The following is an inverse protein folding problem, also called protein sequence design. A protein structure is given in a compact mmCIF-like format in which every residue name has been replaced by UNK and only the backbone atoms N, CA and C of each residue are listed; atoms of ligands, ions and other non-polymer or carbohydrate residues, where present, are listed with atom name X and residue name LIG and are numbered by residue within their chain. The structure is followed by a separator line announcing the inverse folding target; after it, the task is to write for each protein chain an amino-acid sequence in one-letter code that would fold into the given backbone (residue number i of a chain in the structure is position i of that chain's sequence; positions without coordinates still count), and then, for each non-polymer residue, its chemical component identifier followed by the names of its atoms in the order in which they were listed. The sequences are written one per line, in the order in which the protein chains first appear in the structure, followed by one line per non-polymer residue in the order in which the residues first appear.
data_IF_245783980825
#
_entry.id   IF_245783980825
#
_cell.length_a   1.000
_cell.length_b   1.000
_cell.length_c   1.000
_cell.angle_alpha   90.00
_cell.angle_beta   90.00
_cell.angle_gamma   90.00
#
_symmetry.space_group_name_H-M   'P 1'
#
loop_
_entity.id
_entity.type
_entity.pdbx_description
1 polymer ?
#
# COMPACT_ATOMS: atom_id res chain seq x y z
N UNK A 1 -16.66 10.83 -4.49
CA UNK A 1 -15.42 10.74 -5.41
C UNK A 1 -14.72 9.72 -4.76
N UNK A 2 -13.97 9.54 -3.52
CA UNK A 2 -13.85 8.64 -3.02
C UNK A 2 -14.36 7.53 -2.62
N UNK A 3 -15.65 6.95 -2.46
CA UNK A 3 -16.70 6.23 -2.22
C UNK A 3 -16.87 5.36 -3.42
N UNK A 4 -17.18 6.36 -4.88
CA UNK A 4 -17.27 5.22 -5.64
C UNK A 4 -16.32 5.04 -6.11
N UNK A 5 -15.17 5.31 -6.23
CA UNK A 5 -14.21 4.60 -7.34
C UNK A 5 -13.79 3.64 -6.06
N UNK A 6 -14.06 3.60 -4.53
CA UNK A 6 -13.76 2.06 -3.75
C UNK A 6 -14.52 1.17 -4.33
N UNK A 7 -16.21 1.79 -4.43
CA UNK A 7 -17.21 0.84 -5.19
C UNK A 7 -16.77 0.37 -6.11
N UNK A 8 -16.29 0.85 -7.31
CA UNK A 8 -15.42 0.39 -8.87
C UNK A 8 -14.40 -0.14 -8.08
N UNK A 9 -13.20 -0.18 -7.30
CA UNK A 9 -12.27 -1.08 -7.28
C UNK A 9 -12.84 -2.26 -6.82
N UNK A 10 -14.07 -2.36 -5.62
CA UNK A 10 -14.57 -3.35 -5.15
C UNK A 10 -15.12 -4.32 -5.99
N UNK A 11 -15.33 -3.78 -7.15
CA UNK A 11 -16.49 -4.44 -8.31
C UNK A 11 -15.37 -5.07 -9.33
N UNK A 12 -14.37 -4.61 -9.48
CA UNK A 12 -13.47 -4.96 -10.41
C UNK A 12 -12.43 -5.87 -10.26
N UNK A 13 -12.20 -5.59 -8.53
CA UNK A 13 -10.54 -6.74 -8.29
C UNK A 13 -11.37 -7.93 -7.70
N UNK A 14 -10.58 -9.26 -7.63
CA UNK A 14 -10.38 -10.02 -6.54
C UNK A 14 -10.58 -9.72 -5.17
N UNK A 15 -11.03 -9.44 -4.59
CA UNK A 15 -11.59 -9.44 -3.12
C UNK A 15 -11.16 -10.73 -2.46
N UNK A 16 -10.27 -10.85 -1.24
CA UNK A 16 -10.34 -11.60 0.01
C UNK A 16 -10.75 -11.60 0.92
N UNK A 17 -12.24 -12.60 0.59
CA UNK A 17 -13.13 -12.93 1.47
C UNK A 17 -13.01 -13.54 3.00
N UNK A 18 -11.85 -14.20 3.33
CA UNK A 18 -11.61 -14.55 4.26
C UNK A 18 -11.60 -13.75 5.51
N UNK A 19 -12.24 -14.09 6.71
CA UNK A 19 -12.87 -13.42 7.41
C UNK A 19 -11.51 -12.65 8.40
N UNK A 20 -10.93 -13.85 8.75
CA UNK A 20 -9.26 -13.87 9.64
C UNK A 20 -8.57 -13.24 8.37
N UNK A 21 -8.03 -12.75 7.59
CA UNK A 21 -6.89 -12.45 6.57
C UNK A 21 -7.97 -11.17 7.05
N UNK A 22 -9.07 -10.32 6.62
CA UNK A 22 -9.78 -9.38 6.17
C UNK A 22 -9.82 -8.28 7.70
N UNK A 23 -10.28 -9.18 8.56
CA UNK A 23 -10.28 -8.33 9.67
C UNK A 23 -9.07 -8.13 11.03
N UNK A 24 -8.22 -8.72 10.25
CA UNK A 24 -6.63 -8.91 10.48
C UNK A 24 -5.93 -7.31 10.05
N UNK A 25 -5.61 -7.37 8.97
CA UNK A 25 -5.27 -5.83 8.11
C UNK A 25 -6.54 -4.36 8.16
N UNK A 26 -7.56 -5.29 8.39
CA UNK A 26 -8.71 -3.45 9.33
C UNK A 26 -8.43 -3.61 10.31
N UNK A 27 -7.89 -4.40 11.68
CA UNK A 27 -7.71 -3.83 12.52
C UNK A 27 -6.39 -3.18 12.79
N UNK A 28 -5.42 -3.85 12.03
CA UNK A 28 -4.34 -3.19 12.31
C UNK A 28 -3.79 -2.30 11.26
N UNK A 29 -4.92 -1.77 10.24
CA UNK A 29 -4.96 -0.28 10.01
C UNK A 29 -5.48 0.96 10.64
N UNK A 30 -6.41 0.00 11.55
CA UNK A 30 -7.25 0.81 12.29
C UNK A 30 -6.65 1.63 13.40
N UNK A 31 -5.58 0.49 13.68
CA UNK A 31 -4.89 0.91 14.87
C UNK A 31 -3.70 2.10 14.72
N UNK A 32 -3.03 2.05 13.27
CA UNK A 32 -2.66 3.18 12.89
C UNK A 32 -3.32 4.06 12.53
N UNK A 33 -3.69 4.14 11.70
CA UNK A 33 -5.16 5.65 11.58
C UNK A 33 -5.73 6.21 12.59
N UNK A 34 -5.89 5.59 13.83
CA UNK A 34 -6.00 6.37 15.06
C UNK A 34 -5.00 7.45 15.59
N UNK A 35 -3.60 6.81 15.16
CA UNK A 35 -2.41 8.09 15.31
C UNK A 35 -2.27 9.35 14.59
N UNK A 36 -3.09 8.96 13.36
CA UNK A 36 -2.95 10.46 12.35
C UNK A 36 -3.80 12.00 12.90
N UNK A 37 -3.68 12.50 12.37
CA UNK A 37 -4.40 14.29 12.01
C UNK A 37 -5.86 13.76 11.21
N UNK A 38 -6.03 12.75 10.48
CA UNK A 38 -7.34 12.36 10.03
C UNK A 38 -8.51 11.11 10.66
N UNK A 39 -8.42 11.71 11.83
CA UNK A 39 -9.41 10.91 12.64
C UNK A 39 -10.96 11.44 12.09
N UNK A 40 -11.02 12.31 10.96
CA UNK A 40 -12.73 12.82 10.89
C UNK A 40 -12.82 11.41 9.42
N UNK A 41 -12.05 10.89 9.20
CA UNK A 41 -12.29 9.79 7.87
C UNK A 41 -12.75 8.37 8.74
N UNK A 42 -13.47 7.77 7.87
CA UNK A 42 -14.60 6.63 8.59
C UNK A 42 -13.07 5.58 7.29
N UNK A 43 -12.26 5.25 7.78
CA UNK A 43 -10.96 4.72 7.23
C UNK A 43 -11.65 2.88 6.91
N UNK A 44 -11.18 2.52 5.77
CA UNK A 44 -11.48 1.12 5.57
C UNK A 44 -10.41 0.50 4.78
N UNK A 45 -10.00 -0.89 5.46
CA UNK A 45 -8.62 -1.10 5.28
C UNK A 45 -8.93 -2.65 4.30
N UNK A 46 -8.74 -2.72 3.01
CA UNK A 46 -9.19 -4.13 2.60
C UNK A 46 -8.55 -4.87 1.80
N UNK A 47 -8.02 -6.32 1.38
CA UNK A 47 -7.44 -6.90 0.71
C UNK A 47 -7.91 -7.62 -0.21
N UNK A 48 -6.64 -7.26 -1.60
CA UNK A 48 -7.00 -7.60 -2.60
C UNK A 48 -6.43 -8.81 -3.00
N UNK A 49 -7.27 -9.94 -3.72
CA UNK A 49 -6.63 -11.39 -3.70
C UNK A 49 -5.54 -11.30 -5.37
N UNK A 50 -4.27 -10.56 -5.01
CA UNK A 50 -3.16 -11.05 -5.64
C UNK A 50 -1.89 -10.73 -5.43
N UNK A 51 -1.15 -11.81 -6.12
CA UNK A 51 0.56 -12.29 -6.13
C UNK A 51 0.84 -11.03 -6.28
N UNK A 52 0.85 -9.91 -7.52
CA UNK A 52 1.50 -8.77 -7.17
C UNK A 52 1.52 -7.64 -5.67
N UNK A 53 2.87 -7.53 -5.90
CA UNK A 53 3.13 -7.28 -4.31
C UNK A 53 2.70 -5.28 -4.81
N UNK A 54 1.88 -4.99 -3.92
CA UNK A 54 0.73 -3.42 -4.34
C UNK A 54 0.09 -3.35 -3.37
N UNK A 55 0.67 -2.33 -2.52
CA UNK A 55 -0.69 -1.27 -1.72
C UNK A 55 -1.13 0.03 -2.48
N UNK A 56 -2.52 0.06 -2.52
CA UNK A 56 -2.71 1.72 -3.07
C UNK A 56 -3.45 2.26 -1.81
N UNK A 57 -4.02 3.73 -1.66
CA UNK A 57 -5.08 4.49 -0.99
C UNK A 57 -5.68 5.38 -2.19
N UNK A 58 -7.12 5.49 -1.46
CA UNK A 58 -7.97 6.11 -2.15
C UNK A 58 -8.76 7.33 -1.27
N UNK A 59 -8.75 8.56 -2.05
CA UNK A 59 -9.34 9.60 -1.20
C UNK A 59 -10.40 9.09 -0.40
N UNK A 60 -10.43 9.74 0.89
CA UNK A 60 -11.59 9.15 1.48
C UNK A 60 -11.30 8.28 2.60
N UNK A 61 -9.91 7.46 2.65
CA UNK A 61 -9.45 6.42 3.93
C UNK A 61 -10.20 5.40 3.40
N UNK A 62 -9.99 4.79 2.25
CA UNK A 62 -9.85 3.36 1.73
C UNK A 62 -8.51 3.02 1.26
N UNK A 63 -8.27 1.95 1.70
CA UNK A 63 -6.72 1.53 1.56
C UNK A 63 -6.72 0.14 1.61
N UNK A 64 -5.64 -0.15 0.25
CA UNK A 64 -5.78 -1.82 -0.62
C UNK A 64 -4.77 -2.18 -0.15
N UNK A 65 -4.56 -3.12 0.25
CA UNK A 65 -3.44 -4.47 0.19
C UNK A 65 -3.39 -5.52 -0.69
N UNK A 66 -2.25 -5.78 -1.29
CA UNK A 66 -2.66 -7.15 -2.36
C UNK A 66 -1.90 -7.92 -1.26
N UNK A 67 -2.09 -9.07 -1.55
CA UNK A 67 -2.06 -10.44 -1.08
C UNK A 67 -1.11 -10.71 -1.02
N UNK A 68 -0.04 -10.37 -2.46
CA UNK A 68 1.74 -10.15 -2.53
C UNK A 68 1.89 -9.46 -1.92
N UNK A 69 1.80 -8.60 -0.90
CA UNK A 69 2.43 -8.15 0.26
C UNK A 69 2.46 -8.77 1.57
N UNK A 70 1.37 -9.49 2.37
CA UNK A 70 0.79 -10.48 3.45
C UNK A 70 1.55 -11.63 3.01
N UNK A 71 1.85 -12.27 1.68
CA UNK A 71 2.40 -13.27 1.45
C UNK A 71 4.35 -13.47 2.04
N UNK A 72 4.72 -11.89 1.05
CA UNK A 72 6.00 -11.70 1.73
C UNK A 72 6.33 -11.48 3.00
N UNK A 73 5.71 -10.70 3.89
CA UNK A 73 5.53 -10.24 5.09
C UNK A 73 6.47 -11.19 6.01
N UNK A 74 7.22 -11.12 6.86
CA UNK A 74 7.43 -12.13 7.83
C UNK A 74 6.90 -11.58 9.55
N UNK A 75 6.78 -10.38 9.69
CA UNK A 75 5.80 -10.03 10.91
C UNK A 75 4.99 -9.03 10.73
N UNK A 76 4.41 -8.47 11.74
CA UNK A 76 3.32 -7.59 11.79
C UNK A 76 3.85 -5.97 11.40
N UNK A 77 5.14 -6.01 12.01
CA UNK A 77 5.22 -4.65 11.64
C UNK A 77 5.59 -4.49 10.29
N UNK A 78 6.43 -5.06 9.35
CA UNK A 78 6.29 -5.28 8.00
C UNK A 78 5.30 -5.06 7.30
N UNK A 79 3.73 -5.49 7.83
CA UNK A 79 2.50 -5.13 6.93
C UNK A 79 2.19 -3.46 7.81
N UNK A 80 2.37 -3.51 8.99
CA UNK A 80 2.65 -2.18 9.15
C UNK A 80 3.19 -1.00 8.51
N UNK A 81 4.40 -1.17 8.32
CA UNK A 81 4.92 -0.43 7.84
C UNK A 81 4.84 0.22 6.31
N UNK A 82 3.77 -0.90 5.31
CA UNK A 82 3.24 -0.72 4.05
C UNK A 82 2.21 0.35 4.33
N UNK A 83 1.11 -0.21 5.37
CA UNK A 83 -0.19 0.02 5.99
C UNK A 83 0.05 1.68 6.03
N UNK A 84 1.19 1.85 7.01
CA UNK A 84 1.32 3.42 7.53
C UNK A 84 1.56 3.79 6.58
N UNK A 85 2.31 3.73 5.71
CA UNK A 85 3.08 4.65 4.26
C UNK A 85 1.63 4.81 3.41
N UNK A 86 0.87 3.99 3.39
CA UNK A 86 -0.57 4.17 2.36
C UNK A 86 -1.54 5.20 3.17
N UNK A 87 -1.96 5.20 4.51
CA UNK A 87 -2.66 6.13 5.03
C UNK A 87 -1.79 7.36 5.16
N UNK A 88 -0.90 7.70 4.73
CA UNK A 88 0.21 8.86 5.08
C UNK A 88 -0.32 9.69 3.79
N UNK A 89 -0.25 8.80 2.40
CA UNK A 89 -0.52 9.02 1.08
C UNK A 89 -2.25 9.82 1.39
N UNK A 90 -2.94 9.62 2.10
CA UNK A 90 -4.32 10.16 1.99
C UNK A 90 -4.14 11.51 3.05
N UNK A 91 -3.25 10.79 4.53
CA UNK A 91 -3.42 12.14 5.37
C UNK A 91 -3.28 13.49 4.52
N UNK A 92 -1.85 13.42 3.79
CA UNK A 92 -1.22 14.23 3.21
C UNK A 92 -2.02 14.74 1.77
N UNK A 93 -2.88 14.24 1.43
CA UNK A 93 -3.75 14.42 0.28
C UNK A 93 -3.26 14.24 -0.85
N UNK A 94 -2.20 13.16 -1.08
CA UNK A 94 -1.19 13.06 -2.31
C UNK A 94 -2.13 12.90 -3.62
N UNK A 95 -2.64 12.17 -3.59
CA UNK A 95 -3.76 11.61 -5.15
C UNK A 95 -4.60 12.91 -4.73
N UNK A 96 -5.24 13.98 -4.28
CA UNK A 96 -6.00 14.52 -4.21
C UNK A 96 -5.37 16.00 -4.76
N UNK A 97 -4.31 15.96 -4.49
CA UNK A 97 -2.84 16.96 -5.26
C UNK A 97 -2.64 16.51 -6.56
N UNK A 98 -2.59 15.33 -6.93
CA UNK A 98 -2.13 15.21 -8.34
C UNK A 98 -3.79 15.29 -9.22
N UNK A 99 -4.80 14.86 -8.77
CA UNK A 99 -5.88 15.40 -9.48
C UNK A 99 -6.12 16.53 -9.27
N UNK A 100 -5.37 17.76 -8.52
CA UNK A 100 -6.11 18.75 -8.78
C UNK A 100 -4.99 19.69 -9.78
N UNK A 101 -3.88 19.32 -9.89
CA UNK A 101 -2.76 19.63 -11.09
C UNK A 101 -3.32 18.93 -12.26
N UNK A 102 -3.76 18.33 -12.92
CA UNK A 102 -3.95 17.48 -13.72
C UNK A 102 -5.33 18.53 -14.54
N UNK A 103 -5.43 19.48 -13.48
CA UNK A 103 -6.79 19.98 -14.64
C UNK A 103 -7.35 19.63 -15.74
N UNK A 104 -8.58 18.83 -16.16
CA UNK A 104 -8.58 18.60 -17.47
C UNK A 104 -8.66 17.69 -18.01
N UNK A 105 -8.18 16.62 -17.83
CA UNK A 105 -7.97 15.26 -17.97
C UNK A 105 -9.42 14.84 -17.24
N UNK A 106 -10.12 13.35 -18.10
CA UNK A 106 -10.79 12.89 -17.67
C UNK A 106 -10.78 11.80 -16.22
N UNK A 107 -10.74 12.29 -15.45
CA UNK A 107 -9.30 11.88 -14.37
C UNK A 107 -10.08 10.46 -13.77
N UNK A 108 -11.17 10.19 -13.52
CA UNK A 108 -12.14 9.21 -12.98
C UNK A 108 -11.47 7.34 -13.24
N UNK A 109 -11.68 7.81 -14.56
CA UNK A 109 -10.91 6.46 -15.12
C UNK A 109 -9.17 6.11 -15.14
N UNK A 110 -8.77 7.20 -15.19
CA UNK A 110 -7.36 7.37 -15.26
C UNK A 110 -6.66 6.76 -13.43
N UNK A 111 -7.17 6.95 -13.02
CA UNK A 111 -6.76 6.72 -11.39
C UNK A 111 -7.23 5.31 -11.37
N UNK A 112 -8.24 4.77 -11.34
CA UNK A 112 -8.23 3.27 -11.35
C UNK A 112 -7.62 2.74 -12.12
N UNK A 113 -7.03 2.99 -13.14
CA UNK A 113 -6.03 2.00 -14.27
C UNK A 113 -4.91 2.33 -13.64
N UNK A 114 -4.09 3.90 -12.75
CA UNK A 114 -3.13 3.41 -12.50
C UNK A 114 -2.59 3.02 -11.07
N UNK A 115 -3.98 3.01 -10.50
CA UNK A 115 -3.59 2.18 -9.21
C UNK A 115 -3.78 0.77 -9.25
N UNK A 116 -4.32 0.19 -9.91
CA UNK A 116 -4.89 -1.23 -10.08
C UNK A 116 -4.15 -2.05 -11.18
N UNK A 117 -3.34 -1.46 -11.74
CA UNK A 117 -2.75 -2.31 -13.29
C UNK A 117 -3.86 -3.23 -14.08
N UNK A 118 -5.38 -2.73 -13.96
CA UNK A 118 -6.31 -3.50 -14.47
C UNK A 118 -6.12 -2.92 -16.29
N UNK A 119 -5.45 -1.88 -16.47
CA UNK A 119 -6.08 -0.96 -17.86
C UNK A 119 -4.95 -1.72 -19.09
N UNK A 120 -4.16 -2.83 -18.30
CA UNK A 120 -3.87 -3.56 -19.42
C UNK A 120 -4.78 -4.55 -20.35
N UNK A 121 -5.63 -4.59 -20.16
CA UNK A 121 -6.74 -5.15 -20.83
C UNK A 121 -7.26 -4.54 -21.93
N UNK A 122 -7.34 -5.01 -23.11
CA UNK A 122 -7.77 -4.01 -24.18
C UNK A 122 -9.35 -3.13 -23.97
N UNK A 123 -9.99 -2.96 -23.49
CA UNK A 123 -11.26 -2.61 -22.80
C UNK A 123 -11.10 -0.63 -22.17
N UNK A 124 -9.95 -1.37 -21.37
CA UNK A 124 -9.18 -0.39 -20.41
C UNK A 124 -8.24 0.83 -21.49
N UNK A 125 -7.22 0.30 -22.51
CA UNK A 125 -6.98 0.51 -23.69
C UNK A 125 -7.36 1.60 -24.04
N UNK A 126 -8.81 1.31 -24.61
CA UNK A 126 -9.94 2.18 -25.53
C UNK A 126 -10.26 3.22 -24.81
N UNK A 127 -10.47 3.16 -23.63
CA UNK A 127 -10.92 4.38 -22.39
C UNK A 127 -9.92 5.27 -22.15
N UNK A 128 -8.80 4.82 -22.44
CA UNK A 128 -7.12 5.51 -22.46
C UNK A 128 -6.97 6.52 -23.77
N UNK A 129 -7.25 5.70 -24.87
CA UNK A 129 -7.07 6.49 -26.17
C UNK A 129 -8.15 7.24 -26.65
N UNK A 130 -9.54 7.80 -25.83
CA UNK A 130 -10.22 8.85 -26.06
C UNK A 130 -9.87 9.72 -24.99
N UNK A 131 -8.64 9.99 -24.82
CA UNK A 131 -8.18 11.34 -24.51
C UNK A 131 -7.85 11.62 -22.86
N UNK A 132 -7.42 10.36 -22.28
CA UNK A 132 -6.53 10.84 -20.65
C UNK A 132 -5.79 10.29 -20.62
N UNK A 133 -4.79 10.67 -20.61
CA UNK A 133 -3.07 10.72 -20.62
C UNK A 133 -3.77 9.91 -18.98
N UNK A 134 -2.84 8.76 -18.76
CA UNK A 134 -2.22 7.98 -17.37
C UNK A 134 -1.18 8.68 -16.67
N UNK A 135 -2.14 9.82 -15.86
CA UNK A 135 -1.10 11.69 -15.13
C UNK A 135 -0.66 11.08 -13.39
N UNK A 136 -1.55 9.65 -13.29
CA UNK A 136 -1.42 9.24 -12.07
C UNK A 136 -0.42 7.74 -11.67
N UNK A 137 0.26 7.74 -12.38
CA UNK A 137 1.06 6.30 -12.26
C UNK A 137 2.63 6.40 -11.14
N UNK A 138 2.83 7.88 -11.13
CA UNK A 138 3.71 7.64 -9.90
C UNK A 138 3.28 8.99 -9.15
N UNK A 139 3.57 8.61 -7.66
CA UNK A 139 3.70 9.69 -6.30
C UNK A 139 5.36 10.50 -6.86
N UNK A 140 5.59 11.84 -6.82
CA UNK A 140 6.70 12.30 -6.55
C UNK A 140 7.84 11.78 -5.34
N UNK A 141 8.94 11.54 -5.89
CA UNK A 141 10.19 11.88 -4.73
C UNK A 141 9.86 12.15 -3.17
N UNK A 142 9.53 13.50 -3.42
CA UNK A 142 8.97 14.52 -2.40
C UNK A 142 7.53 13.54 -1.83
N UNK A 143 6.63 13.21 -2.50
CA UNK A 143 5.45 12.52 -1.55
C UNK A 143 5.43 10.98 -1.15
N UNK A 144 6.69 10.38 -1.78
CA UNK A 144 7.29 9.18 -0.75
C UNK A 144 8.05 9.47 0.18
N UNK A 145 8.73 10.55 0.42
CA UNK A 145 9.45 10.73 2.03
C UNK A 145 8.85 10.96 2.23
N UNK A 146 7.37 12.17 2.47
CA UNK A 146 6.79 12.22 3.17
C UNK A 146 5.79 11.42 3.98
N UNK A 147 5.50 10.07 2.66
CA UNK A 147 4.75 8.95 2.99
C UNK A 147 5.55 8.18 4.00
N UNK A 148 7.03 8.11 3.81
CA UNK A 148 7.75 7.31 4.51
C UNK A 148 7.73 7.87 6.22
N UNK A 149 8.31 9.23 6.25
CA UNK A 149 8.24 10.10 7.45
C UNK A 149 6.94 9.95 8.14
N UNK A 150 6.06 10.49 7.51
CA UNK A 150 4.52 10.12 8.44
C UNK A 150 4.22 8.74 8.65
N UNK A 151 4.01 7.61 7.94
CA UNK A 151 3.86 6.35 8.28
C UNK A 151 5.13 5.71 9.13
N UNK A 152 6.55 6.41 9.02
CA UNK A 152 7.81 5.94 10.15
C UNK A 152 6.82 6.07 11.59
N UNK A 153 6.55 7.55 11.81
CA UNK A 153 6.16 8.07 12.77
C UNK A 153 4.59 7.49 13.65
N UNK A 154 3.65 6.95 12.94
CA UNK A 154 2.35 6.82 12.60
C UNK A 154 2.55 5.56 13.10
N UNK A 155 3.31 4.15 12.98
CA UNK A 155 3.72 2.99 12.63
C UNK A 155 3.91 2.95 14.67
N UNK A 156 5.26 4.15 14.84
CA UNK A 156 5.53 3.88 16.17
C UNK A 156 4.43 4.57 16.90
N UNK A 157 4.05 5.24 16.99
CA UNK A 157 2.49 5.76 17.80
C UNK A 157 1.55 4.48 18.01
N UNK A 158 1.45 4.14 17.34
CA UNK A 158 0.42 3.03 17.01
C UNK A 158 1.11 2.14 18.36
N UNK A 159 2.16 1.68 18.57
CA UNK A 159 2.90 1.21 19.53
C UNK A 159 3.66 0.05 18.49
N UNK A 160 3.71 0.23 17.02
CA UNK A 160 4.43 -0.80 16.29
C UNK A 160 6.32 -0.58 15.67
N UNK A 161 6.65 -1.88 15.37
CA UNK A 161 7.81 -1.65 15.66
C UNK A 161 8.44 -1.18 14.17
N UNK A 162 8.94 0.26 13.79
CA UNK A 162 9.01 1.13 12.23
C UNK A 162 9.89 0.50 11.54
N UNK A 163 11.09 -0.49 12.58
CA UNK A 163 11.60 -1.51 11.87
C UNK A 163 11.54 -2.17 10.52
N UNK A 164 9.80 -2.83 10.81
CA UNK A 164 9.44 -3.23 9.84
C UNK A 164 9.32 -2.84 8.16
N UNK A 165 9.33 -1.32 8.21
CA UNK A 165 9.11 -0.66 6.76
C UNK A 165 10.26 -0.80 6.59
N UNK A 166 11.55 -0.46 6.96
CA UNK A 166 12.77 -0.82 6.20
C UNK A 166 13.34 -2.33 5.64
N UNK A 167 13.06 -2.97 6.73
CA UNK A 167 13.38 -4.68 6.68
C UNK A 167 12.15 -4.74 5.39
N UNK A 168 11.01 -4.59 5.44
CA UNK A 168 10.23 -4.92 4.37
C UNK A 168 10.98 -4.34 2.64
N UNK A 169 11.13 -3.04 2.38
CA UNK A 169 11.76 -2.66 1.40
C UNK A 169 12.76 -3.09 1.04
N UNK A 170 13.95 -2.87 2.16
CA UNK A 170 15.24 -4.02 1.71
C UNK A 170 14.58 -5.70 1.05
N UNK A 171 13.48 -6.17 1.61
CA UNK A 171 13.10 -7.72 0.70
C UNK A 171 12.73 -7.16 -0.48
N UNK A 172 11.61 -6.29 -0.60
CA UNK A 172 11.53 -5.79 -2.06
C UNK A 172 12.65 -5.92 -2.81
N UNK A 173 13.48 -4.73 -2.64
CA UNK A 173 14.55 -4.38 -3.42
C UNK A 173 15.68 -5.97 -3.86
N UNK A 174 15.99 -6.56 -2.60
CA UNK A 174 16.66 -7.86 -3.03
C UNK A 174 15.62 -8.68 -4.38
N UNK A 175 14.56 -8.54 -4.21
CA UNK A 175 13.77 -10.10 -5.32
C UNK A 175 13.92 -8.95 -6.08
N UNK A 176 13.73 -7.63 -6.54
CA UNK A 176 13.87 -7.02 -7.92
C UNK A 176 14.92 -6.69 -8.29
N UNK A 177 16.23 -6.93 -7.54
CA UNK A 177 17.25 -7.01 -8.11
C UNK A 177 17.63 -8.46 -8.67
N UNK A 178 16.91 -9.82 -8.01
CA UNK A 178 17.57 -11.07 -8.40
C UNK A 178 16.47 -11.48 -9.92
N UNK A 179 15.21 -11.03 -9.50
CA UNK A 179 13.82 -11.47 -10.74
C UNK A 179 13.98 -10.22 -11.87
N UNK A 180 14.64 -9.24 -12.01
CA UNK A 180 14.10 -8.44 -13.09
C UNK A 180 12.68 -7.90 -12.65
N UNK A 181 11.84 -8.10 -13.85
CA UNK A 181 10.09 -7.70 -13.84
C UNK A 181 9.41 -8.43 -13.31
N UNK A 182 9.56 -8.93 -11.84
CA UNK A 182 8.63 -9.66 -11.02
C UNK A 182 7.73 -9.31 -10.75
N UNK A 183 7.08 -10.14 -9.94
CA UNK A 183 5.76 -9.34 -8.79
C UNK A 183 5.93 -8.35 -8.24
N UNK A 184 6.66 -7.68 -7.48
CA UNK A 184 7.45 -6.50 -6.77
C UNK A 184 7.30 -5.42 -7.79
N UNK A 185 7.70 -5.34 -9.46
CA UNK A 185 7.73 -4.53 -9.78
C UNK A 185 7.01 -3.17 -9.93
N UNK A 186 5.81 -3.60 -9.94
CA UNK A 186 4.30 -2.68 -9.76
C UNK A 186 4.46 -1.46 -8.04
N UNK A 187 5.39 -2.31 -7.33
CA UNK A 187 5.49 -1.63 -6.50
C UNK A 187 6.47 -0.49 -6.24
N UNK A 188 7.59 -0.71 -7.00
CA UNK A 188 8.50 0.54 -7.59
C UNK A 188 8.26 1.13 -8.48
N UNK A 189 7.21 0.67 -9.49
CA UNK A 189 6.65 1.77 -10.49
C UNK A 189 5.61 2.57 -9.91
N UNK A 190 4.91 2.42 -9.15
CA UNK A 190 4.06 3.42 -7.84
C UNK A 190 4.53 4.12 -7.26
N UNK A 191 5.62 3.43 -6.58
CA UNK A 191 6.60 4.22 -5.42
C UNK A 191 8.00 4.77 -5.69
N UNK A 192 8.28 5.06 -6.47
CA UNK A 192 9.62 5.52 -6.36
C UNK A 192 10.75 5.87 -5.88
N UNK A 193 12.35 5.60 -6.08
CA UNK A 193 13.30 6.16 -5.43
C UNK A 193 13.85 5.02 -4.17
N UNK A 194 13.37 3.88 -4.36
CA UNK A 194 13.14 2.74 -3.39
C UNK A 194 14.78 2.49 -2.11
N UNK A 195 15.80 2.76 -3.17
CA UNK A 195 17.28 3.03 -2.51
C UNK A 195 17.40 3.63 -1.63
N UNK A 196 17.02 5.07 -2.21
CA UNK A 196 17.43 6.34 -1.54
C UNK A 196 16.38 6.79 0.04
N UNK A 197 15.24 6.30 -0.34
CA UNK A 197 14.10 5.74 0.62
C UNK A 197 14.45 4.79 1.88
N UNK A 198 14.75 3.93 1.47
CA UNK A 198 15.41 2.56 2.21
C UNK A 198 16.67 3.41 3.38
N UNK A 199 17.74 4.41 2.92
CA UNK A 199 18.51 4.63 3.26
C UNK A 199 18.01 6.15 4.53
N UNK A 200 16.75 6.77 4.00
CA UNK A 200 16.23 7.89 4.87
C UNK A 200 15.43 7.12 6.23
N UNK A 201 15.12 5.71 5.73
CA UNK A 201 14.15 5.24 7.11
C UNK A 201 15.14 4.85 7.59
N UNK A 202 16.52 4.32 7.17
CA UNK A 202 17.57 4.12 7.69
C UNK A 202 18.21 5.20 9.01
N UNK A 203 18.14 6.07 8.62
CA UNK A 203 18.64 7.46 9.18
C UNK A 203 17.14 7.84 9.97
N UNK A 204 16.62 7.70 9.75
CA UNK A 204 15.13 7.79 10.86
C UNK A 204 15.31 6.53 12.19
N UNK A 205 15.74 5.46 12.10
CA UNK A 205 15.84 4.28 13.00
C UNK A 205 16.78 4.94 13.70
N UNK A 206 18.04 5.18 13.27
CA UNK A 206 19.36 5.23 13.83
C UNK A 206 19.07 6.66 15.26
N UNK A 207 17.92 7.26 14.38
CA UNK A 207 17.50 8.40 16.07
C UNK A 207 16.93 8.12 17.07
N UNK A 208 16.37 6.86 16.72
CA UNK A 208 15.55 6.23 18.09
C UNK A 208 16.30 5.27 18.69
N UNK A 209 15.89 5.87 20.06
CA UNK A 209 16.44 4.77 21.16
C UNK A 209 16.50 3.79 20.82
N UNK A 210 17.54 2.56 21.01
CA UNK A 210 17.48 1.13 20.76
C UNK A 210 16.55 0.63 21.84
N UNK A 211 16.32 1.12 23.06
CA UNK A 211 15.90 0.94 23.97
C UNK A 211 14.01 1.22 23.91
N UNK A 212 14.08 2.45 22.97
CA UNK A 212 12.55 2.63 22.68
C UNK A 212 12.35 1.42 21.65
N UNK A 213 12.85 1.18 20.37
CA UNK A 213 12.54 0.30 19.31
C UNK A 213 12.21 -1.39 20.32
N UNK A 214 13.08 -1.55 21.16
CA UNK A 214 13.02 -2.74 21.72
C UNK A 214 11.40 -3.63 22.19
N UNK A 215 10.83 -1.76 22.86
CA UNK A 215 9.62 -2.05 23.26
C UNK A 215 8.36 -2.28 22.32
N UNK A 216 8.58 -1.84 21.17
CA UNK A 216 7.63 -1.45 20.36
C UNK A 216 7.31 -3.02 20.00
N UNK A 217 6.10 -3.49 18.96
CA UNK A 217 5.72 -4.70 18.65
C UNK A 217 6.05 -4.85 17.77
N UNK A 218 6.89 -6.08 17.39
CA UNK A 218 7.11 -6.55 15.72
C UNK A 218 6.36 -7.36 15.39
N UNK A 219 5.63 -8.33 16.54
CA UNK A 219 4.92 -9.72 15.65
C UNK A 219 3.48 -9.27 16.82
N UNK A 220 2.57 -10.51 16.54
CA UNK A 220 1.50 -10.53 17.13
C UNK A 220 0.80 -11.62 16.83
N UNK A 221 -0.18 -12.99 17.24
CA UNK A 221 -0.86 -13.93 17.42
C UNK A 221 -1.56 -13.69 15.83
N UNK A 222 -2.42 -12.14 16.22
CA UNK A 222 -3.12 -12.48 14.93
C UNK A 222 -2.44 -12.42 13.51
N UNK A 223 -1.22 -11.60 13.61
CA UNK A 223 0.06 -11.63 12.33
C UNK A 223 0.16 -13.49 12.07
N UNK A 224 0.42 -14.12 13.16
CA UNK A 224 0.33 -15.90 12.57
C UNK A 224 -0.82 -16.52 12.42
N UNK A 225 -1.68 -16.47 12.74
CA UNK A 225 -3.39 -16.52 12.69
C UNK A 225 -3.44 -16.25 11.14
N UNK A 226 -3.16 -14.95 10.75
CA UNK A 226 -3.68 -14.56 9.29
C UNK A 226 -2.52 -15.35 8.30
N UNK A 227 -1.16 -15.72 8.29
CA UNK A 227 -0.17 -16.09 7.66
C UNK A 227 -1.10 -17.80 7.78
N UNK A 228 -1.48 -18.47 8.32
CA UNK A 228 -1.56 -19.84 8.79
C UNK A 228 -2.85 -19.91 7.43
N UNK A 229 -3.99 -18.40 8.11
CA UNK A 229 -4.64 -18.42 6.51
C UNK A 229 -4.58 -18.50 5.35
N UNK A 230 -3.52 -17.85 4.95
CA UNK A 230 -3.30 -17.28 3.98
C UNK A 230 -2.78 -18.46 3.10
N UNK A 231 -1.59 -19.13 3.92
CA UNK A 231 -1.27 -20.55 3.25
C UNK A 231 -2.50 -21.50 2.82
N UNK A 232 -3.60 -21.69 3.36
CA UNK A 232 -4.14 -22.54 3.01
C UNK A 232 -5.18 -22.01 2.12
N UNK A 233 -5.53 -20.64 1.26
CA UNK A 233 -5.99 -20.33 0.24
C UNK A 233 -5.35 -20.95 -0.75
N UNK A 234 -6.17 -20.87 -1.86
CA UNK A 234 -5.19 -21.68 -3.51
C UNK A 234 -4.50 -20.24 -4.11
N UNK A 235 -3.96 -20.59 -4.69
CA UNK A 235 -3.11 -19.53 -6.04
C UNK A 235 -3.84 -18.31 -6.32
N UNK A 236 -3.24 -16.88 -5.69
CA UNK A 236 -4.28 -16.10 -6.26
C UNK A 236 -4.76 -16.13 -7.74
N UNK A 237 -5.74 -15.45 -7.81
CA UNK A 237 -6.03 -15.55 -9.53
C UNK A 237 -5.25 -14.76 -10.35
N UNK A 238 -5.28 -15.23 -11.00
CA UNK A 238 -3.67 -14.98 -12.29
C UNK A 238 -4.70 -13.37 -12.60
N UNK A 239 -3.87 -12.45 -12.88
CA UNK A 239 -4.88 -10.47 -13.23
C UNK A 239 -4.80 -11.21 -14.88
N UNK A 240 -5.53 -11.03 -15.51
CA UNK A 240 -5.77 -11.18 -17.29
C UNK A 240 -4.80 -10.14 -17.80
N UNK A 241 -3.21 -10.56 -18.29
CA UNK A 241 -3.26 -9.05 -18.64
C UNK A 241 -1.75 -9.30 -18.18
N UNK A 242 -0.96 -9.90 -17.44
CA UNK A 242 0.42 -10.25 -17.15
C UNK A 242 1.22 -11.32 -17.80
#
# INVERSE_FOLDING_TARGET
MGQEEAQQVNAQLPMVHDAVIQNYVNQLGQRIARTTSRNDLNWQFQVVNSSVVNAFALPGGFVYVNRGVLERASNASEVAGVIGHEIEHVVRRHSVKQMEQAQGANVGVGILCALTGVCQSGVAQAAINVGGTAVFAKFSRTDEVQADEGGFNNVMRAGLNPRGMYTFFQKLLAEEQQSGNGNVAAWFSDHPGTSDRIADIQRMLNQVPASQLNQLQSNDSGFNSMKSRLNQLGPAPRVQGQ
#
